data_IF_215690933501
#
_entry.id   IF_215690933501
#
_cell.length_a   1.000
_cell.length_b   1.000
_cell.length_c   1.000
_cell.angle_alpha   90.00
_cell.angle_beta   90.00
_cell.angle_gamma   90.00
#
_symmetry.space_group_name_H-M   'P 1'
#
loop_
_entity.id
_entity.type
_entity.pdbx_description
1 polymer ?
#
# COMPACT_ATOMS: atom_id res chain seq x y z
N UNK A 1 0.78 -14.41 -2.61
CA UNK A 1 1.84 -14.73 -1.40
C UNK A 1 2.77 -13.08 -1.28
N UNK A 2 2.93 -12.37 -2.75
CA UNK A 2 3.56 -11.06 -2.30
C UNK A 2 2.81 -9.70 -1.67
N UNK A 3 1.54 -9.74 -1.81
CA UNK A 3 0.62 -8.63 -1.35
C UNK A 3 0.41 -8.75 -0.09
N UNK A 4 0.18 -9.64 0.52
CA UNK A 4 -0.17 -10.31 1.91
C UNK A 4 1.24 -9.91 2.63
N UNK A 5 2.45 -10.42 2.28
CA UNK A 5 3.60 -9.92 2.69
C UNK A 5 3.97 -8.34 2.48
N UNK A 6 3.61 -7.65 1.58
CA UNK A 6 4.16 -6.51 1.80
C UNK A 6 2.44 -5.47 2.23
N UNK A 7 1.43 -5.95 2.59
CA UNK A 7 0.46 -5.21 3.63
C UNK A 7 0.96 -5.61 4.78
N UNK A 8 1.30 -6.90 5.40
CA UNK A 8 1.87 -7.11 6.80
C UNK A 8 2.83 -5.66 6.96
N UNK A 9 4.02 -5.58 6.28
CA UNK A 9 5.00 -4.50 6.34
C UNK A 9 4.47 -3.57 6.54
N UNK A 10 3.29 -3.08 5.38
CA UNK A 10 2.61 -1.07 5.54
C UNK A 10 1.69 -1.21 6.55
N UNK A 11 1.50 -2.27 6.85
CA UNK A 11 0.57 -1.79 8.53
C UNK A 11 1.08 -2.23 9.94
N UNK A 12 2.91 -2.84 9.81
CA UNK A 12 3.25 -2.90 10.92
C UNK A 12 4.51 -1.04 10.67
N UNK A 13 4.17 -0.91 9.79
CA UNK A 13 4.89 0.86 9.89
C UNK A 13 3.71 1.90 9.90
N UNK A 14 2.44 1.36 10.53
CA UNK A 14 1.11 2.18 10.94
C UNK A 14 0.72 2.85 9.12
N UNK A 15 1.35 2.15 8.23
CA UNK A 15 0.67 2.68 7.00
C UNK A 15 -0.69 1.84 6.23
N UNK A 16 -1.07 2.20 4.96
CA UNK A 16 -2.29 1.12 4.12
C UNK A 16 -1.34 0.67 3.01
N UNK A 17 -2.42 0.00 2.49
CA UNK A 17 -2.14 0.08 1.21
C UNK A 17 -3.71 -0.57 0.28
N UNK A 18 -3.56 -0.43 -0.74
CA UNK A 18 -4.76 -0.32 -1.49
C UNK A 18 -4.77 -0.43 -2.82
N UNK A 19 -5.22 -1.53 -3.92
CA UNK A 19 -5.46 -1.37 -5.29
C UNK A 19 -6.48 -0.51 -5.86
N UNK A 20 -6.17 -0.05 -7.04
CA UNK A 20 -7.16 0.52 -7.91
C UNK A 20 -7.26 -0.30 -9.06
N UNK A 21 -8.35 -0.69 -10.46
CA UNK A 21 -7.83 -1.23 -11.53
C UNK A 21 -9.57 -1.00 -12.57
N UNK A 22 -9.03 -1.43 -13.53
CA UNK A 22 -9.98 -1.44 -14.06
C UNK A 22 -9.99 -2.97 -15.46
N UNK A 23 -10.89 -4.03 -15.67
CA UNK A 23 -10.56 -4.91 -16.37
C UNK A 23 -10.03 -4.39 -17.83
N UNK A 24 -9.18 -5.30 -18.20
CA UNK A 24 -8.07 -5.08 -19.00
C UNK A 24 -7.35 -3.81 -18.90
N UNK A 25 -6.78 -3.09 -18.18
CA UNK A 25 -6.40 -1.59 -18.04
C UNK A 25 -4.87 -2.02 -17.01
N UNK A 26 -5.04 -3.08 -16.13
CA UNK A 26 -4.46 -3.63 -15.80
C UNK A 26 -4.61 -2.70 -13.90
N UNK A 27 -3.84 -2.22 -12.68
CA UNK A 27 -3.99 -2.29 -11.37
C UNK A 27 -2.80 -1.76 -11.09
N UNK A 28 -2.79 -0.34 -10.34
CA UNK A 28 -2.67 -0.02 -9.56
C UNK A 28 -2.65 0.36 -8.16
N UNK A 29 -1.21 -0.10 -7.19
CA UNK A 29 -1.10 -0.18 -5.95
C UNK A 29 -0.60 0.96 -5.30
N UNK A 30 -1.81 1.52 -4.25
CA UNK A 30 -1.10 2.77 -3.39
C UNK A 30 -1.17 2.31 -2.18
N UNK A 31 0.66 3.23 -1.81
CA UNK A 31 0.98 2.91 -0.58
C UNK A 31 0.82 4.21 0.21
N UNK A 32 0.10 4.08 1.86
CA UNK A 32 0.30 5.10 2.28
C UNK A 32 0.89 4.73 3.46
N UNK A 33 2.00 5.79 3.76
CA UNK A 33 3.02 5.80 5.11
C UNK A 33 3.14 6.92 6.17
N UNK A 34 2.75 6.80 6.85
CA UNK A 34 2.87 8.45 7.74
C UNK A 34 3.80 8.77 7.82
N UNK A 35 3.92 10.29 7.72
CA UNK A 35 5.40 11.20 7.88
C UNK A 35 5.68 11.06 8.77
N UNK A 36 6.69 10.76 9.89
CA UNK A 36 7.42 10.74 10.88
C UNK A 36 8.86 12.21 10.98
N UNK A 37 8.46 12.92 11.62
CA UNK A 37 7.67 14.08 11.69
C UNK A 37 8.09 15.23 10.89
N UNK A 38 7.02 15.74 10.71
CA UNK A 38 7.04 16.30 9.80
C UNK A 38 7.82 18.22 10.82
N UNK A 39 8.69 18.75 10.31
CA UNK A 39 9.32 20.06 10.64
C UNK A 39 8.19 20.99 10.56
#
# INVERSE_FOLDING_TARGET
>A
MGLAICRKIVEHHKGAIYAEGHPGSGAVFHILLPQFPAS
#
